data_IF_124945434510
#
_entry.id   IF_124945434510
#
_cell.length_a   1.000
_cell.length_b   1.000
_cell.length_c   1.000
_cell.angle_alpha   90.00
_cell.angle_beta   90.00
_cell.angle_gamma   90.00
#
_symmetry.space_group_name_H-M   'P 1'
#
loop_
_entity.id
_entity.type
_entity.pdbx_description
1 polymer ?
#
# COMPACT_ATOMS: atom_id res chain seq x y z
N UNK A 1 -17.93 48.96 -39.45
CA UNK A 1 -16.95 48.31 -38.61
C UNK A 1 -17.81 47.87 -37.12
N UNK A 2 -17.68 46.66 -36.88
CA UNK A 2 -17.38 45.51 -35.62
C UNK A 2 -18.68 46.10 -34.76
N UNK A 3 -19.14 44.29 -35.03
CA UNK A 3 -19.85 44.10 -34.16
C UNK A 3 -18.91 42.59 -33.50
N UNK A 4 -18.17 42.71 -32.50
CA UNK A 4 -17.44 41.86 -31.71
C UNK A 4 -18.46 40.86 -31.36
N UNK A 5 -18.06 40.04 -31.57
CA UNK A 5 -18.44 38.25 -30.59
C UNK A 5 -17.47 38.65 -29.47
N UNK A 6 -17.95 38.65 -28.13
CA UNK A 6 -17.59 38.26 -27.04
C UNK A 6 -17.93 36.84 -26.74
N UNK A 7 -16.42 36.32 -27.29
CA UNK A 7 -16.24 34.96 -27.06
C UNK A 7 -15.73 34.74 -25.44
N UNK A 8 -17.02 34.33 -25.20
CA UNK A 8 -16.79 33.94 -23.33
C UNK A 8 -16.08 32.99 -23.38
N UNK A 9 -14.57 32.57 -23.18
CA UNK A 9 -13.72 31.56 -22.71
C UNK A 9 -14.47 31.15 -21.25
N UNK A 10 -14.83 30.49 -21.59
CA UNK A 10 -15.01 29.27 -20.24
C UNK A 10 -14.20 28.48 -20.52
N UNK A 11 -12.88 28.40 -20.59
CA UNK A 11 -11.66 27.70 -20.30
C UNK A 11 -11.71 26.95 -18.98
N UNK A 12 -12.73 25.78 -19.23
CA UNK A 12 -12.26 24.58 -18.50
C UNK A 12 -11.07 24.77 -17.08
N UNK A 13 -11.60 24.93 -16.09
CA UNK A 13 -11.06 24.63 -15.03
C UNK A 13 -11.47 23.23 -15.06
N UNK A 14 -10.56 22.26 -15.83
CA UNK A 14 -10.17 20.93 -15.84
C UNK A 14 -9.23 20.45 -14.42
N UNK A 15 -10.18 20.52 -12.96
CA UNK A 15 -9.43 19.92 -11.92
C UNK A 15 -8.15 19.35 -11.80
N UNK A 16 -7.02 19.57 -12.41
CA UNK A 16 -5.62 18.15 -12.35
C UNK A 16 -6.25 16.95 -10.91
N UNK A 17 -6.73 16.06 -11.68
CA UNK A 17 -7.08 14.52 -10.98
C UNK A 17 -5.31 14.49 -11.12
N UNK A 18 -4.80 14.97 -9.77
CA UNK A 18 -2.93 14.51 -9.20
C UNK A 18 -3.13 13.18 -9.12
N UNK A 19 -2.56 12.19 -9.63
CA UNK A 19 -2.19 10.85 -9.08
C UNK A 19 -0.68 10.77 -8.98
N UNK A 20 -0.19 10.38 -7.69
CA UNK A 20 0.65 10.26 -6.97
C UNK A 20 0.99 8.71 -6.94
N UNK A 21 2.47 8.03 -6.54
CA UNK A 21 2.31 6.70 -6.51
C UNK A 21 3.70 6.50 -5.58
N UNK A 22 3.93 6.04 -4.16
CA UNK A 22 4.83 5.92 -3.25
C UNK A 22 4.81 4.30 -3.32
N UNK A 23 6.66 4.43 -3.20
CA UNK A 23 7.23 2.91 -2.63
C UNK A 23 7.80 2.88 -1.55
N UNK A 24 7.67 1.88 -0.99
CA UNK A 24 8.42 1.59 0.37
C UNK A 24 8.65 0.22 0.64
N UNK A 25 10.41 -0.18 0.81
CA UNK A 25 10.50 -1.40 0.97
C UNK A 25 11.41 -1.61 2.13
N UNK A 26 11.11 -2.56 3.19
CA UNK A 26 11.83 -3.07 3.88
C UNK A 26 12.51 -4.26 3.63
N UNK A 27 13.60 -4.68 4.32
CA UNK A 27 14.64 -5.72 3.63
C UNK A 27 15.30 -6.21 5.04
N UNK A 28 15.06 -7.36 5.45
CA UNK A 28 15.27 -8.09 6.94
C UNK A 28 15.75 -9.47 6.65
N UNK A 29 17.24 -9.49 6.43
CA UNK A 29 17.80 -10.65 6.31
C UNK A 29 17.29 -11.05 4.81
N UNK A 30 16.47 -12.37 4.74
CA UNK A 30 16.15 -12.97 3.38
C UNK A 30 14.65 -12.68 3.20
N UNK A 31 14.44 -11.80 4.22
CA UNK A 31 12.87 -10.88 3.70
C UNK A 31 12.52 -10.04 2.95
N UNK A 32 11.73 -9.93 2.40
CA UNK A 32 11.43 -8.71 1.44
C UNK A 32 10.27 -8.21 1.60
N UNK A 33 10.49 -7.40 2.20
CA UNK A 33 8.84 -6.51 1.94
C UNK A 33 7.92 -5.27 1.34
N UNK A 34 7.41 -5.27 0.10
CA UNK A 34 6.85 -4.02 -0.47
C UNK A 34 5.74 -3.45 -0.06
N UNK A 35 5.36 -2.09 -0.49
CA UNK A 35 4.30 -1.60 0.33
C UNK A 35 4.13 -0.77 -1.03
N UNK A 36 3.26 -0.41 -1.72
CA UNK A 36 2.89 0.69 -2.86
C UNK A 36 1.49 1.14 -2.58
N UNK A 37 1.92 3.01 -2.53
CA UNK A 37 0.53 3.74 -2.39
C UNK A 37 0.38 4.21 -3.21
N UNK A 38 -1.08 3.83 -4.05
CA UNK A 38 -1.39 5.30 -5.06
C UNK A 38 -2.43 5.73 -4.56
N UNK A 39 -2.52 7.50 -5.06
CA UNK A 39 -3.25 8.14 -4.90
C UNK A 39 -4.02 9.19 -5.83
N UNK A 40 -5.13 9.05 -6.35
CA UNK A 40 -5.30 9.74 -7.78
C UNK A 40 -6.81 10.53 -6.95
N UNK A 41 -7.09 11.29 -7.00
CA UNK A 41 -7.58 12.56 -6.66
C UNK A 41 -7.99 11.89 -4.58
N UNK A 42 -9.04 11.50 -4.38
CA UNK A 42 -9.67 11.36 -3.64
C UNK A 42 -9.39 9.54 -3.05
N UNK A 43 -9.13 8.82 -4.31
CA UNK A 43 -9.10 7.44 -3.91
C UNK A 43 -7.52 6.87 -3.34
N UNK A 44 -7.58 6.07 -2.67
CA UNK A 44 -6.19 5.76 -2.29
C UNK A 44 -6.27 4.26 -2.38
N UNK A 45 -5.12 3.11 -3.41
CA UNK A 45 -5.50 1.99 -3.29
C UNK A 45 -3.94 1.83 -2.89
N UNK A 46 -3.85 0.55 -1.90
CA UNK A 46 -2.90 0.10 -1.09
C UNK A 46 -2.50 -1.49 -2.25
N UNK A 47 -1.54 -1.35 -2.90
CA UNK A 47 -0.86 -2.87 -2.16
C UNK A 47 0.33 -3.40 -1.37
N UNK A 48 0.32 -4.04 -0.44
CA UNK A 48 1.61 -4.49 0.12
C UNK A 48 1.89 -6.35 0.09
N UNK A 49 3.46 -6.62 -0.02
CA UNK A 49 3.52 -7.91 -0.64
C UNK A 49 5.07 -8.08 0.07
N UNK A 50 5.22 -9.18 0.04
CA UNK A 50 6.13 -9.99 1.41
C UNK A 50 6.87 -11.37 0.27
N UNK A 51 7.85 -11.20 0.50
CA UNK A 51 8.75 -12.50 -0.31
C UNK A 51 9.41 -13.01 0.47
N UNK A 52 10.05 -14.22 0.78
CA UNK A 52 11.32 -14.48 1.46
C UNK A 52 11.58 -16.00 0.49
N UNK A 53 12.89 -15.51 0.73
CA UNK A 53 14.15 -16.57 -0.31
C UNK A 53 15.32 -17.29 0.68
N UNK A 54 14.93 -18.83 1.21
CA UNK A 54 15.83 -19.20 2.49
C UNK A 54 17.51 -19.08 1.42
N UNK A 55 17.86 -18.79 2.66
CA UNK A 55 19.65 -18.63 2.17
C UNK A 55 20.23 -19.67 2.94
N UNK A 56 21.43 -19.79 2.89
CA UNK A 56 22.27 -21.22 3.14
C UNK A 56 22.04 -21.51 5.08
N UNK A 57 21.86 -19.70 5.60
CA UNK A 57 21.48 -19.86 7.12
C UNK A 57 20.84 -20.40 7.76
N UNK A 58 19.39 -20.40 6.90
CA UNK A 58 18.28 -20.68 6.91
C UNK A 58 17.74 -22.11 6.55
N UNK A 59 18.49 -22.80 6.52
CA UNK A 59 18.38 -24.54 5.98
C UNK A 59 16.95 -24.97 6.95
N UNK A 60 16.23 -25.64 6.22
CA UNK A 60 14.56 -26.17 6.58
C UNK A 60 13.47 -25.34 6.55
N UNK A 61 13.70 -23.81 6.29
CA UNK A 61 12.46 -23.07 6.33
C UNK A 61 12.30 -22.66 4.08
N UNK A 62 11.28 -23.07 3.94
CA UNK A 62 10.48 -22.92 2.56
C UNK A 62 10.34 -21.57 2.47
N UNK A 63 10.47 -21.14 0.97
CA UNK A 63 10.32 -20.10 0.46
C UNK A 63 8.26 -19.58 0.97
N UNK A 64 8.17 -18.35 0.45
CA UNK A 64 7.23 -17.90 1.11
C UNK A 64 7.09 -16.81 -0.24
N UNK A 65 5.80 -16.33 -0.01
CA UNK A 65 5.33 -14.92 -0.90
C UNK A 65 3.81 -14.98 -0.83
N UNK A 66 3.27 -13.74 -0.38
CA UNK A 66 1.92 -13.53 -0.01
C UNK A 66 1.78 -11.92 -0.76
N UNK A 67 0.67 -11.38 -1.03
CA UNK A 67 0.18 -10.19 -1.62
C UNK A 67 -1.29 -9.69 -0.92
N UNK A 68 -1.22 -8.48 -0.77
CA UNK A 68 -2.65 -8.06 -0.72
C UNK A 68 -2.80 -6.53 -0.98
N UNK A 69 -3.96 -6.43 -2.04
CA UNK A 69 -4.45 -5.35 -2.43
C UNK A 69 -5.68 -4.74 -2.22
N UNK A 70 -6.14 -3.66 -2.30
CA UNK A 70 -7.33 -3.02 -2.51
C UNK A 70 -7.07 -1.95 -1.97
N UNK A 71 -8.16 -1.03 -2.22
CA UNK A 71 -8.73 0.64 -1.78
C UNK A 71 -8.24 0.46 0.08
N UNK A 72 -7.85 1.64 0.02
CA UNK A 72 -7.60 1.66 1.86
C UNK A 72 -8.28 3.06 2.16
N UNK A 73 -9.20 3.33 3.36
CA UNK A 73 -9.47 4.68 3.99
C UNK A 73 -8.60 5.31 4.24
N UNK A 74 -8.60 6.30 4.14
CA UNK A 74 -7.54 7.19 4.69
C UNK A 74 -8.25 7.86 6.39
N UNK A 75 -7.36 7.51 7.47
CA UNK A 75 -8.32 7.95 8.78
C UNK A 75 -7.44 9.17 9.24
N UNK A 76 -6.49 9.51 8.94
CA UNK A 76 -5.79 10.68 8.64
C UNK A 76 -4.41 10.93 7.88
N UNK A 77 -4.09 12.40 7.97
CA UNK A 77 -2.85 12.29 7.17
C UNK A 77 -1.82 11.32 7.21
N UNK A 78 -1.56 10.55 8.44
CA UNK A 78 0.01 9.49 8.36
C UNK A 78 -0.84 8.17 8.41
N UNK A 79 -2.40 7.95 8.48
CA UNK A 79 -2.31 6.73 8.24
C UNK A 79 -3.91 6.20 6.96
N UNK A 80 -3.50 5.24 6.70
CA UNK A 80 -3.97 4.37 5.87
C UNK A 80 -4.67 3.18 6.59
N UNK A 81 -5.85 2.50 6.33
CA UNK A 81 -6.41 1.62 6.44
C UNK A 81 -6.87 0.82 5.71
N UNK A 82 -6.23 -0.65 5.13
CA UNK A 82 -6.82 -1.28 3.84
C UNK A 82 -7.79 -2.50 4.70
N UNK A 83 -8.73 -3.11 4.12
CA UNK A 83 -9.48 -4.44 4.63
C UNK A 83 -9.70 -4.80 3.44
N UNK A 84 -9.13 -6.68 3.53
CA UNK A 84 -9.18 -7.58 2.54
C UNK A 84 -10.32 -8.26 3.19
N UNK A 85 -11.36 -8.57 2.60
CA UNK A 85 -12.50 -10.13 2.78
C UNK A 85 -11.30 -11.15 2.48
N UNK A 86 -11.99 -12.40 2.99
CA UNK A 86 -11.44 -13.81 2.33
C UNK A 86 -12.48 -14.02 1.45
N UNK A 87 -12.26 -14.54 0.06
CA UNK A 87 -13.35 -15.15 -0.84
C UNK A 87 -14.06 -16.15 -0.19
N UNK A 88 -15.38 -15.78 0.41
CA UNK A 88 -15.94 -16.87 0.77
C UNK A 88 -16.00 -16.99 2.36
N UNK A 89 -15.33 -16.33 3.29
CA UNK A 89 -15.47 -16.55 4.49
C UNK A 89 -15.53 -14.40 5.29
N UNK A 90 -16.18 -15.04 6.43
CA UNK A 90 -16.45 -13.52 7.52
C UNK A 90 -15.03 -13.12 8.01
N UNK A 91 -13.76 -13.76 7.49
CA UNK A 91 -12.95 -12.98 7.76
C UNK A 91 -12.14 -11.85 6.96
N UNK A 92 -11.62 -10.80 7.68
CA UNK A 92 -11.02 -9.83 7.49
C UNK A 92 -8.83 -9.59 7.29
N UNK A 93 -8.43 -9.70 6.38
CA UNK A 93 -6.77 -9.27 6.78
C UNK A 93 -7.21 -7.58 6.66
N UNK A 94 -6.50 -7.12 7.86
CA UNK A 94 -6.99 -5.38 7.89
C UNK A 94 -5.29 -5.21 7.55
N UNK A 95 -4.71 -4.22 7.21
CA UNK A 95 -3.51 -3.59 7.78
C UNK A 95 -4.10 -2.28 8.01
N UNK A 96 -3.59 -1.75 9.26
CA UNK A 96 -2.95 -0.35 9.37
C UNK A 96 -2.09 0.17 9.22
N UNK A 97 -1.90 1.10 8.37
CA UNK A 97 -0.30 2.17 7.71
C UNK A 97 -0.12 3.35 8.22
N UNK A 98 1.41 3.17 9.19
CA UNK A 98 1.67 4.76 9.06
C UNK A 98 2.54 5.10 8.48
N UNK A 99 2.41 6.26 7.85
CA UNK A 99 3.18 6.88 7.48
C UNK A 99 3.98 7.74 7.99
N UNK A 100 5.47 8.20 7.88
CA UNK A 100 5.85 9.19 8.15
C UNK A 100 6.89 9.98 6.92
N UNK A 101 7.60 10.69 7.62
CA UNK A 101 8.10 11.48 6.43
C UNK A 101 9.41 10.92 5.12
N UNK A 102 9.48 9.66 5.93
CA UNK A 102 10.60 8.82 5.24
C UNK A 102 10.21 7.20 4.56
N UNK A 103 8.99 7.34 5.33
CA UNK A 103 8.78 6.26 5.37
C UNK A 103 6.91 5.48 5.83
N UNK A 104 7.07 4.08 6.35
CA UNK A 104 5.83 3.61 6.53
C UNK A 104 6.24 2.33 7.50
N UNK A 105 4.92 1.76 8.39
CA UNK A 105 5.24 0.95 9.27
C UNK A 105 3.29 0.40 8.66
N UNK A 106 3.78 -1.21 9.18
CA UNK A 106 2.35 -2.05 8.98
C UNK A 106 2.13 -2.79 10.30
N UNK A 107 1.00 -2.84 10.93
CA UNK A 107 0.58 -3.64 11.74
C UNK A 107 -0.96 -4.19 10.78
N UNK A 108 -1.09 -5.19 11.18
CA UNK A 108 -2.03 -6.52 10.53
C UNK A 108 -2.87 -6.95 11.56
N UNK A 109 -3.66 -7.23 10.97
CA UNK A 109 -5.00 -8.50 11.82
C UNK A 109 -4.76 -9.47 11.89
N UNK A 110 -4.72 -10.43 12.80
CA UNK A 110 -4.54 -11.67 13.33
C UNK A 110 -4.59 -12.19 11.86
N UNK A 111 -5.69 -12.17 11.24
CA UNK A 111 -6.58 -13.12 9.78
C UNK A 111 -6.21 -12.37 8.45
N UNK A 112 -4.90 -11.94 9.10
CA UNK A 112 -3.95 -11.43 8.26
C UNK A 112 -3.20 -13.16 7.43
N UNK A 113 -3.09 -13.98 8.66
CA UNK A 113 -2.51 -15.21 8.86
C UNK A 113 -3.14 -16.51 7.55
N UNK A 114 -4.53 -16.03 7.46
CA UNK A 114 -4.87 -16.79 6.51
C UNK A 114 -4.55 -16.08 4.74
N UNK A 115 -4.29 -15.05 4.28
CA UNK A 115 -3.83 -14.52 2.96
C UNK A 115 -2.29 -14.36 3.31
N UNK A 116 -1.82 -15.04 3.98
CA UNK A 116 0.23 -14.89 3.93
C UNK A 116 0.21 -16.65 4.83
N UNK A 117 0.97 -17.22 3.78
CA UNK A 117 1.70 -18.71 4.63
C UNK A 117 3.17 -18.65 5.18
N UNK A 118 2.70 -19.20 6.71
CA UNK A 118 3.89 -19.60 7.37
C UNK A 118 4.58 -18.54 7.98
N UNK A 119 5.74 -17.97 7.67
CA UNK A 119 6.50 -17.26 8.21
C UNK A 119 6.69 -15.59 7.67
N UNK A 120 5.90 -15.61 6.72
CA UNK A 120 5.32 -13.83 5.73
C UNK A 120 4.62 -13.82 6.00
N UNK A 121 4.56 -12.57 6.54
CA UNK A 121 3.49 -11.57 7.26
C UNK A 121 3.68 -10.01 6.79
N UNK A 122 2.92 -9.31 6.79
CA UNK A 122 2.53 -7.97 6.21
C UNK A 122 3.12 -7.24 7.31
N UNK A 123 3.10 -7.38 8.60
CA UNK A 123 3.61 -6.90 9.76
C UNK A 123 5.13 -6.43 9.37
N UNK A 124 5.36 -5.51 9.86
CA UNK A 124 6.46 -4.52 9.60
C UNK A 124 7.01 -4.51 11.01
N UNK A 125 6.53 -5.68 12.22
CA UNK A 125 7.51 -5.56 13.33
C UNK A 125 8.28 -4.61 14.20
N UNK A 126 7.29 -3.27 13.49
CA UNK A 126 7.63 -2.22 14.42
C UNK A 126 8.64 -1.80 13.40
N UNK A 127 9.21 -2.01 12.67
CA UNK A 127 10.49 -2.10 11.53
C UNK A 127 10.11 -0.80 10.69
N UNK A 128 10.64 0.26 10.03
CA UNK A 128 10.25 0.93 9.17
C UNK A 128 10.51 0.64 7.47
N UNK A 129 9.97 0.72 6.70
CA UNK A 129 9.78 0.55 5.33
C UNK A 129 9.98 1.76 4.82
N UNK A 130 11.05 2.00 4.35
CA UNK A 130 11.95 3.01 4.04
C UNK A 130 11.05 3.27 2.49
N UNK A 131 11.04 4.56 2.05
CA UNK A 131 10.35 5.21 1.04
C UNK A 131 11.51 5.26 0.10
N UNK A 132 11.40 4.43 -1.36
CA UNK A 132 12.14 4.43 -2.40
C UNK A 132 12.08 5.46 -3.94
N UNK A 133 12.47 6.06 -4.25
CA UNK A 133 12.07 7.16 -5.46
C UNK A 133 12.32 6.43 -6.75
#
# INVERSE_FOLDING_TARGET
MKKRLFFAAAMLISGGVFAATDHYVLKDGSHVQHLKITTVGDDVKVSADVDFEPNSSEQGKHACSADIHGEAKRLSETELLLKKQLAGEARFCSLNIHLTADGAKIEQSEDCGYFAAGICRFSSDGKELVKVK
#
